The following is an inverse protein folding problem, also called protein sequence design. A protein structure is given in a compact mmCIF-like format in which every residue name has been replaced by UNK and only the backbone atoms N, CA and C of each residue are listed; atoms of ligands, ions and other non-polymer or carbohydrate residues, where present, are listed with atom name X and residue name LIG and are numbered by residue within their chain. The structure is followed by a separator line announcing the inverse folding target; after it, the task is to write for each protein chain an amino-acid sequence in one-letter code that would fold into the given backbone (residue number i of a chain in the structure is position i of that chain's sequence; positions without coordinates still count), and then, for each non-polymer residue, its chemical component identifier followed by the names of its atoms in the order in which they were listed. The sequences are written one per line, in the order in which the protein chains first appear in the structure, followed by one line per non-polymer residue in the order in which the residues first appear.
data_IF_135707939658
#
_entry.id   IF_135707939658
#
_cell.length_a   1.000
_cell.length_b   1.000
_cell.length_c   1.000
_cell.angle_alpha   90.00
_cell.angle_beta   90.00
_cell.angle_gamma   90.00
#
_symmetry.space_group_name_H-M   'P 1'
#
loop_
_entity.id
_entity.type
_entity.pdbx_description
1 polymer ?
#
# COMPACT_ATOMS: atom_id res chain seq x y z
N UNK A 1 16.58 1.02 23.11
CA UNK A 1 16.45 0.03 22.00
C UNK A 1 15.81 1.26 20.87
N UNK A 2 16.17 1.36 19.57
CA UNK A 2 15.87 1.84 18.65
C UNK A 2 14.28 1.44 18.35
N UNK A 3 13.04 2.45 17.42
CA UNK A 3 11.54 2.15 17.17
C UNK A 3 11.52 0.59 16.42
N UNK A 4 10.63 -0.51 17.19
CA UNK A 4 10.51 -1.70 16.34
C UNK A 4 9.66 -1.24 15.46
N UNK A 5 8.73 -0.81 15.64
CA UNK A 5 7.65 -0.69 14.70
C UNK A 5 8.00 0.67 13.69
N UNK A 6 7.94 0.59 12.26
CA UNK A 6 8.23 1.60 11.56
C UNK A 6 7.08 1.69 10.92
N UNK A 7 7.02 2.90 10.15
CA UNK A 7 5.42 3.04 9.20
C UNK A 7 4.80 1.81 8.69
N UNK A 8 5.34 0.69 8.56
CA UNK A 8 4.73 -0.25 8.11
C UNK A 8 4.79 -1.80 8.38
N UNK A 9 4.44 -1.48 9.77
CA UNK A 9 4.62 -2.77 10.47
C UNK A 9 6.72 -3.02 11.16
N UNK A 10 6.74 -3.83 11.76
CA UNK A 10 8.04 -4.98 12.14
C UNK A 10 8.47 -5.21 10.69
N UNK A 11 9.30 -5.01 10.04
CA UNK A 11 10.15 -5.66 8.76
C UNK A 11 11.74 -5.59 9.11
N UNK A 12 12.32 -6.92 8.57
CA UNK A 12 13.71 -6.76 8.19
C UNK A 12 13.93 -8.15 7.67
N UNK A 13 15.56 -8.64 7.56
CA UNK A 13 15.93 -9.65 6.55
C UNK A 13 15.18 -10.71 7.71
N UNK A 14 14.34 -11.71 7.05
CA UNK A 14 13.33 -13.30 7.79
C UNK A 14 14.96 -13.99 8.51
N UNK A 15 14.56 -14.65 9.55
CA UNK A 15 15.04 -15.29 9.83
C UNK A 15 16.51 -14.48 10.39
N UNK A 16 17.34 -13.44 10.46
CA UNK A 16 18.09 -12.75 10.75
C UNK A 16 17.50 -11.36 11.55
N UNK A 17 16.70 -10.54 11.36
CA UNK A 17 16.35 -9.37 11.74
C UNK A 17 14.83 -9.55 12.63
N UNK A 18 14.12 -10.40 11.50
CA UNK A 18 12.53 -10.74 11.96
C UNK A 18 12.91 -12.13 12.05
N UNK A 19 13.08 -12.70 13.40
CA UNK A 19 13.65 -14.17 13.57
C UNK A 19 11.81 -14.64 14.67
N UNK A 20 11.78 -16.20 14.25
CA UNK A 20 10.64 -16.93 14.68
C UNK A 20 10.67 -16.33 16.64
N UNK A 21 11.66 -16.02 16.98
CA UNK A 21 11.55 -15.91 18.46
C UNK A 21 10.87 -14.63 18.90
N UNK A 22 11.49 -13.63 17.77
CA UNK A 22 10.25 -12.19 18.13
C UNK A 22 8.99 -12.18 17.41
N UNK A 23 8.39 -12.95 16.31
CA UNK A 23 7.36 -13.52 16.08
C UNK A 23 6.83 -14.15 16.99
N UNK A 24 6.97 -14.79 18.01
CA UNK A 24 6.37 -15.99 18.66
C UNK A 24 6.04 -14.43 20.09
N UNK A 25 7.21 -13.83 20.33
CA UNK A 25 7.30 -12.71 21.76
C UNK A 25 5.82 -11.96 20.53
N UNK A 26 5.70 -11.27 19.78
CA UNK A 26 4.74 -10.37 18.98
C UNK A 26 3.33 -10.63 19.17
N UNK A 27 3.39 -12.45 18.78
CA UNK A 27 2.07 -12.53 18.96
C UNK A 27 1.66 -12.78 20.67
N UNK A 28 2.63 -13.27 21.76
CA UNK A 28 1.92 -12.96 22.81
C UNK A 28 1.55 -11.41 23.34
N UNK A 29 2.48 -10.64 23.01
CA UNK A 29 2.49 -9.74 23.18
C UNK A 29 1.15 -8.44 22.97
N UNK A 30 0.46 -8.93 21.84
CA UNK A 30 -0.92 -8.56 20.88
C UNK A 30 -1.72 -8.99 21.56
N UNK A 31 -1.71 -9.98 22.41
CA UNK A 31 -3.02 -10.90 22.98
C UNK A 31 -3.11 -10.15 24.59
N UNK A 32 -1.76 -9.90 24.68
CA UNK A 32 -1.86 -9.35 26.25
C UNK A 32 -2.26 -7.74 26.21
N UNK A 33 -1.90 -7.25 25.39
CA UNK A 33 -2.38 -5.91 25.01
C UNK A 33 -3.81 -5.63 24.47
N UNK A 34 -4.48 -6.91 23.89
CA UNK A 34 -5.24 -6.54 23.31
C UNK A 34 -6.87 -6.95 24.35
N UNK A 35 -6.26 -7.64 25.05
CA UNK A 35 -6.93 -8.31 26.02
C UNK A 35 -7.79 -7.52 27.26
N UNK A 36 -9.03 -7.06 27.07
CA UNK A 36 -9.93 -6.62 27.80
C UNK A 36 -10.36 -7.53 29.51
N UNK A 37 -10.66 -6.65 30.38
CA UNK A 37 -11.17 -7.03 31.62
C UNK A 37 -12.05 -7.71 31.68
N UNK A 38 -12.70 -8.75 31.64
CA UNK A 38 -14.29 -9.10 31.62
C UNK A 38 -14.57 -10.19 29.63
N UNK A 39 -13.73 -9.61 29.24
CA UNK A 39 -13.97 -10.10 27.74
C UNK A 39 -13.50 -11.10 27.82
N UNK A 40 -13.76 -12.40 26.75
CA UNK A 40 -13.61 -13.63 26.29
C UNK A 40 -12.01 -13.77 25.40
N UNK A 41 -11.44 -14.61 25.28
CA UNK A 41 -9.79 -14.65 24.60
C UNK A 41 -10.20 -13.55 23.63
N UNK A 42 -8.99 -13.00 22.81
CA UNK A 42 -9.47 -12.25 21.51
C UNK A 42 -8.99 -13.05 21.10
N UNK A 43 -9.70 -12.80 19.70
CA UNK A 43 -9.60 -13.70 18.19
C UNK A 43 -9.03 -12.58 17.21
N UNK A 44 -7.71 -13.70 16.68
CA UNK A 44 -7.06 -12.59 15.39
C UNK A 44 -6.71 -13.26 14.33
N UNK A 45 -7.41 -12.73 13.16
CA UNK A 45 -7.18 -13.53 12.19
C UNK A 45 -5.48 -13.13 11.79
N UNK A 46 -5.17 -13.95 10.92
CA UNK A 46 -3.54 -14.53 10.87
C UNK A 46 -3.78 -14.65 9.48
N UNK A 47 -3.15 -13.96 8.10
CA UNK A 47 -2.25 -14.15 7.26
C UNK A 47 -1.13 -13.66 6.34
N UNK A 48 -1.26 -14.16 5.53
CA UNK A 48 0.83 -13.98 5.36
C UNK A 48 0.50 -14.09 3.14
N UNK A 49 1.31 -13.70 2.85
CA UNK A 49 2.12 -13.11 1.41
C UNK A 49 2.36 -14.89 0.82
N UNK A 50 3.10 -15.57 -0.13
CA UNK A 50 3.61 -16.53 -0.33
C UNK A 50 4.77 -16.66 -0.19
N UNK A 51 5.86 -15.79 0.19
CA UNK A 51 7.09 -15.78 0.84
C UNK A 51 7.84 -17.40 1.58
N UNK A 52 8.29 -17.98 1.04
CA UNK A 52 8.88 -19.41 1.55
C UNK A 52 9.38 -18.60 3.19
N UNK A 53 9.57 -17.87 3.90
CA UNK A 53 9.70 -17.59 5.65
C UNK A 53 8.46 -17.25 6.12
N UNK A 54 7.09 -17.09 5.39
CA UNK A 54 5.96 -16.90 5.56
C UNK A 54 5.66 -17.84 6.27
N UNK A 55 5.58 -19.17 6.35
CA UNK A 55 5.24 -20.25 7.02
C UNK A 55 5.96 -20.50 8.71
N UNK A 56 7.03 -19.80 8.19
CA UNK A 56 8.08 -19.67 9.90
C UNK A 56 7.32 -19.46 10.79
N UNK A 57 7.11 -17.92 9.85
CA UNK A 57 7.05 -16.83 10.91
C UNK A 57 5.47 -16.64 11.45
N UNK A 58 4.39 -17.31 10.45
CA UNK A 58 3.07 -17.61 10.76
C UNK A 58 3.29 -18.57 12.35
N UNK A 59 3.82 -19.18 11.77
CA UNK A 59 3.68 -20.43 12.84
C UNK A 59 4.61 -20.19 14.33
N UNK A 60 5.51 -19.40 14.32
CA UNK A 60 5.90 -18.78 15.51
C UNK A 60 5.10 -17.89 16.16
N UNK A 61 4.54 -16.73 15.25
CA UNK A 61 3.61 -15.69 15.82
C UNK A 61 2.18 -16.43 16.34
N UNK A 62 1.58 -16.97 15.64
CA UNK A 62 0.50 -18.17 15.87
C UNK A 62 0.54 -18.87 17.58
N UNK A 63 1.84 -19.75 17.34
CA UNK A 63 2.10 -20.20 18.65
C UNK A 63 2.26 -19.45 19.86
N UNK A 64 2.53 -17.85 19.79
CA UNK A 64 2.85 -17.13 20.40
C UNK A 64 1.64 -16.07 20.57
N UNK A 65 0.42 -16.19 19.91
CA UNK A 65 -1.17 -16.12 20.03
C UNK A 65 -1.43 -17.32 21.35
N UNK A 66 -1.59 -18.69 20.84
CA UNK A 66 -2.34 -19.78 21.83
C UNK A 66 -1.58 -19.63 23.11
N UNK A 67 0.00 -19.42 23.34
CA UNK A 67 0.46 -19.72 24.50
C UNK A 67 0.12 -18.64 25.46
N UNK A 68 -0.42 -17.18 24.95
CA UNK A 68 -1.47 -15.76 25.66
C UNK A 68 -3.03 -16.39 25.63
N UNK A 69 -3.25 -17.06 25.04
CA UNK A 69 -5.05 -17.84 25.29
C UNK A 69 -5.85 -16.95 24.03
N UNK A 70 -5.21 -16.45 23.48
CA UNK A 70 -5.79 -15.87 22.45
C UNK A 70 -5.93 -16.70 21.23
N UNK A 71 -7.19 -16.61 20.39
CA UNK A 71 -7.74 -17.71 19.24
C UNK A 71 -7.36 -17.06 17.85
N UNK A 72 -7.27 -18.26 17.13
CA UNK A 72 -6.30 -17.64 15.86
C UNK A 72 -7.28 -18.16 14.63
N UNK A 73 -8.04 -17.26 13.91
CA UNK A 73 -8.37 -17.08 12.39
C UNK A 73 -7.19 -16.98 11.37
N UNK A 74 -6.52 -18.80 11.24
CA UNK A 74 -5.55 -18.86 9.77
C UNK A 74 -6.20 -18.63 8.65
N UNK A 75 -6.18 -17.70 7.82
CA UNK A 75 -6.45 -17.30 6.40
C UNK A 75 -5.48 -17.35 5.30
N UNK A 76 -4.40 -17.94 5.83
CA UNK A 76 -3.77 -18.59 4.81
C UNK A 76 -3.21 -17.48 3.88
N UNK A 77 -2.63 -17.78 2.88
CA UNK A 77 -2.30 -17.15 1.48
C UNK A 77 -3.14 -15.87 0.78
N UNK A 78 -3.66 -14.52 1.85
CA UNK A 78 -4.61 -13.82 1.20
C UNK A 78 -3.80 -12.18 1.02
N UNK A 79 -3.87 -11.17 0.32
CA UNK A 79 -3.79 -9.89 0.31
C UNK A 79 -3.90 -9.43 1.87
N UNK A 80 -3.57 -8.63 1.42
CA UNK A 80 -2.98 -7.58 3.32
C UNK A 80 -4.56 -6.60 3.00
N UNK A 81 -5.23 -6.37 2.41
CA UNK A 81 -6.35 -5.91 2.56
C UNK A 81 -7.29 -7.03 2.69
N UNK A 82 -7.34 -8.05 2.74
CA UNK A 82 -7.99 -9.03 3.11
C UNK A 82 -8.04 -9.52 4.38
N UNK A 83 -7.24 -9.41 4.69
CA UNK A 83 -6.87 -9.38 6.37
C UNK A 83 -7.83 -8.45 7.12
N UNK A 84 -6.86 -7.09 6.98
CA UNK A 84 -7.76 -5.87 7.39
C UNK A 84 -9.66 -6.09 6.94
N UNK A 85 -10.27 -6.78 6.00
CA UNK A 85 -11.14 -6.88 5.94
C UNK A 85 -11.65 -8.15 6.66
N UNK A 86 -11.02 -8.94 6.75
CA UNK A 86 -11.84 -10.28 7.64
C UNK A 86 -11.80 -9.70 8.98
N UNK A 87 -10.46 -8.78 9.84
CA UNK A 87 -10.84 -8.68 11.00
C UNK A 87 -11.97 -8.34 11.10
N UNK A 88 -12.60 -7.02 10.41
CA UNK A 88 -14.05 -6.57 10.76
C UNK A 88 -15.01 -7.61 10.76
N UNK A 89 -14.87 -8.57 9.47
CA UNK A 89 -15.92 -9.90 9.03
C UNK A 89 -16.45 -10.81 9.84
N UNK A 90 -15.03 -11.20 10.83
CA UNK A 90 -14.96 -11.86 12.14
C UNK A 90 -15.33 -11.29 13.14
N UNK A 91 -15.32 -9.89 12.91
CA UNK A 91 -15.10 -9.34 14.47
C UNK A 91 -14.11 -9.35 15.53
N UNK A 92 -12.93 -9.94 14.84
CA UNK A 92 -11.55 -10.08 15.71
C UNK A 92 -11.17 -8.93 16.38
N UNK A 93 -10.31 -9.32 17.64
CA UNK A 93 -9.80 -8.46 17.97
C UNK A 93 -8.70 -7.19 17.06
N UNK A 94 -7.92 -8.38 16.48
CA UNK A 94 -6.93 -7.77 15.67
C UNK A 94 -6.73 -8.68 14.25
N UNK A 95 -6.11 -8.30 13.44
CA UNK A 95 -5.57 -8.84 12.47
C UNK A 95 -4.04 -8.78 11.98
N UNK A 96 -3.51 -10.00 11.83
CA UNK A 96 -2.02 -9.79 11.81
C UNK A 96 -1.86 -10.21 10.13
N UNK A 97 -1.00 -10.12 9.12
CA UNK A 97 -0.48 -9.80 8.11
C UNK A 97 1.22 -10.01 8.18
N UNK A 98 1.57 -11.31 7.69
CA UNK A 98 2.86 -11.66 7.18
C UNK A 98 3.34 -11.48 6.33
N UNK A 99 3.89 -10.02 5.63
CA UNK A 99 4.44 -9.55 4.54
C UNK A 99 5.27 -8.62 4.66
N UNK A 100 6.47 -8.28 3.43
CA UNK A 100 6.94 -7.40 3.55
C UNK A 100 6.81 -6.42 1.80
N UNK A 101 5.38 -6.48 1.25
CA UNK A 101 4.66 -6.18 0.49
C UNK A 101 5.94 -6.18 -1.20
N UNK A 102 6.29 -5.16 -1.60
CA UNK A 102 7.23 -4.93 -2.64
C UNK A 102 8.55 -5.47 -2.41
N UNK A 103 9.10 -5.75 -1.14
CA UNK A 103 10.07 -5.83 -0.97
C UNK A 103 10.93 -7.27 -1.77
N UNK A 104 12.29 -7.78 -1.63
CA UNK A 104 13.04 -9.02 -2.76
C UNK A 104 12.15 -9.85 -1.67
N UNK A 105 12.51 -11.02 -1.98
CA UNK A 105 12.06 -12.63 -1.25
C UNK A 105 12.50 -12.69 0.30
N UNK A 106 13.82 -12.16 0.46
CA UNK A 106 14.66 -12.38 1.61
C UNK A 106 13.87 -11.43 2.75
N UNK A 107 13.79 -10.48 2.37
CA UNK A 107 12.46 -9.96 3.37
C UNK A 107 11.41 -10.35 4.06
N UNK A 108 11.24 -10.14 5.04
CA UNK A 108 9.64 -10.00 5.50
C UNK A 108 9.20 -8.86 6.19
N UNK A 109 8.03 -8.99 6.81
CA UNK A 109 7.47 -8.20 8.10
C UNK A 109 6.05 -8.73 8.76
N UNK A 110 5.76 -7.91 9.82
CA UNK A 110 4.47 -8.51 10.49
C UNK A 110 3.72 -7.30 11.27
N UNK A 111 2.66 -6.64 10.48
CA UNK A 111 1.75 -5.67 10.76
C UNK A 111 0.52 -6.34 11.13
N UNK A 112 -0.19 -5.03 12.15
CA UNK A 112 -1.18 -5.48 12.66
C UNK A 112 -2.24 -4.43 12.30
N UNK A 113 -3.49 -5.45 12.67
CA UNK A 113 -4.61 -4.57 12.63
C UNK A 113 -5.67 -4.19 13.53
N UNK A 114 -6.25 -3.07 13.47
CA UNK A 114 -7.41 -3.33 15.05
C UNK A 114 -8.75 -4.30 14.38
N UNK A 115 -9.82 -3.69 15.61
CA UNK A 115 -10.67 -4.50 15.34
C UNK A 115 -11.68 -4.40 14.07
N UNK A 116 -11.51 -2.61 13.82
CA UNK A 116 -12.20 -1.48 12.85
C UNK A 116 -10.88 -1.93 11.05
N UNK A 117 -10.13 -2.70 11.50
CA UNK A 117 -9.60 -2.91 9.79
C UNK A 117 -8.47 -2.15 9.58
N UNK A 118 -8.63 -1.07 10.54
CA UNK A 118 -7.35 -0.52 10.44
C UNK A 118 -6.35 -0.40 10.96
N UNK A 119 -5.15 -0.22 10.01
CA UNK A 119 -3.54 -0.08 10.88
C UNK A 119 -3.78 0.48 12.45
N UNK A 120 -3.07 -0.58 13.69
CA UNK A 120 -2.59 0.05 14.72
C UNK A 120 -2.53 1.06 15.17
N UNK A 121 -2.79 1.85 15.70
CA UNK A 121 -2.50 3.17 16.24
C UNK A 121 -0.85 3.05 17.27
N UNK A 122 -0.24 4.29 17.21
CA UNK A 122 0.94 4.15 17.79
C UNK A 122 1.16 3.76 18.77
N UNK A 123 0.00 4.60 19.61
CA UNK A 123 -0.08 4.10 20.79
C UNK A 123 -0.51 3.06 21.16
N UNK A 124 -0.83 2.05 20.32
CA UNK A 124 -0.99 0.63 21.01
C UNK A 124 0.16 -0.48 20.17
N UNK A 125 0.60 -0.09 19.17
CA UNK A 125 1.86 -0.41 18.69
C UNK A 125 3.33 -0.28 19.76
N UNK A 126 3.21 0.79 20.36
CA UNK A 126 4.15 0.96 21.01
C UNK A 126 3.77 -0.02 22.26
N UNK A 127 2.67 0.20 23.43
CA UNK A 127 2.39 -0.97 23.91
C UNK A 127 2.86 -2.28 23.66
N UNK A 128 2.57 -2.69 22.62
CA UNK A 128 3.38 -4.01 22.18
C UNK A 128 4.61 -4.31 22.42
N UNK A 129 5.36 -2.91 21.79
CA UNK A 129 6.63 -2.67 21.98
C UNK A 129 7.30 -2.65 23.57
N UNK A 130 6.53 -2.00 24.08
CA UNK A 130 7.04 -2.37 25.71
C UNK A 130 6.78 -3.08 26.03
N UNK A 131 5.73 -4.34 25.90
CA UNK A 131 5.54 -5.53 26.37
C UNK A 131 6.37 -6.57 25.68
N UNK A 132 6.96 -6.56 24.83
CA UNK A 132 8.44 -7.34 24.22
C UNK A 132 9.34 -7.52 25.04
N UNK A 133 9.77 -6.22 26.24
CA UNK A 133 10.78 -6.18 26.59
C UNK A 133 10.74 -7.00 28.27
N UNK A 134 9.12 -6.61 28.72
CA UNK A 134 8.81 -7.48 29.96
C UNK A 134 8.34 -9.01 29.38
N UNK A 135 8.53 -9.38 28.52
CA UNK A 135 7.22 -10.37 28.02
C UNK A 135 7.31 -11.75 28.62
N UNK A 136 8.92 -11.96 29.24
CA UNK A 136 9.06 -13.49 29.37
C UNK A 136 8.95 -13.44 30.62
N UNK A 137 8.44 -13.27 31.85
CA UNK A 137 8.52 -12.85 33.13
C UNK A 137 6.83 -13.27 33.91
N UNK A 138 6.01 -12.19 32.92
CA UNK A 138 4.75 -12.03 33.48
C UNK A 138 3.34 -11.92 32.28
N UNK A 139 3.97 -12.33 31.60
CA UNK A 139 2.95 -12.73 30.78
C UNK A 139 2.08 -13.73 30.85
N UNK A 140 0.78 -13.92 30.43
CA UNK A 140 -0.05 -15.04 31.29
C UNK A 140 0.16 -16.26 30.43
N UNK A 141 0.25 -17.36 31.55
CA UNK A 141 -0.07 -18.50 30.65
C UNK A 141 -0.54 -19.71 30.64
N UNK A 142 -2.13 -19.37 30.14
CA UNK A 142 -2.97 -20.29 31.10
C UNK A 142 -2.63 -21.76 30.53
N UNK A 143 -3.18 -22.35 31.09
CA UNK A 143 -3.12 -24.15 30.84
C UNK A 143 -4.68 -24.54 30.79
N UNK A 144 -4.55 -25.82 30.09
CA UNK A 144 -5.36 -27.04 29.84
C UNK A 144 -6.37 -26.00 29.06
N UNK A 145 -8.00 -26.07 29.64
CA UNK A 145 -8.74 -25.35 28.31
C UNK A 145 -8.51 -23.45 28.69
N UNK A 146 -7.47 -22.82 29.35
CA UNK A 146 -7.28 -21.37 28.69
C UNK A 146 -6.65 -21.44 27.70
N UNK A 147 -5.80 -22.66 26.97
CA UNK A 147 -4.57 -22.74 25.98
C UNK A 147 -5.93 -21.80 24.36
N UNK A 148 -4.68 -21.41 23.89
CA UNK A 148 -5.60 -20.68 22.57
C UNK A 148 -5.90 -22.26 21.75
N UNK A 149 -6.85 -21.47 20.73
CA UNK A 149 -7.26 -22.46 19.37
C UNK A 149 -7.09 -21.81 18.58
N UNK A 150 -6.07 -22.71 17.34
CA UNK A 150 -6.50 -22.47 16.22
C UNK A 150 -7.54 -22.41 14.72
N UNK A 151 -8.23 -21.99 14.08
CA UNK A 151 -9.28 -22.52 12.88
C UNK A 151 -8.58 -22.17 11.71
N UNK A 152 -8.30 -22.92 10.89
CA UNK A 152 -8.10 -22.90 9.91
C UNK A 152 -9.00 -22.78 9.29
N UNK A 153 -9.21 -21.10 8.19
CA UNK A 153 -10.27 -20.55 7.36
C UNK A 153 -9.41 -20.33 5.60
N UNK A 154 -8.93 -20.61 5.73
CA UNK A 154 -8.38 -20.42 4.28
C UNK A 154 -9.16 -19.96 2.97
N UNK A 155 -10.18 -21.32 3.00
CA UNK A 155 -11.14 -21.46 1.64
C UNK A 155 -12.17 -19.96 2.15
N UNK A 156 -12.38 -20.34 3.32
CA UNK A 156 -13.99 -19.24 3.80
C UNK A 156 -13.48 -17.78 3.60
N UNK A 157 -12.10 -17.35 4.05
CA UNK A 157 -11.63 -16.76 3.79
C UNK A 157 -10.90 -15.94 2.53
N UNK A 158 -10.78 -16.44 1.69
CA UNK A 158 -11.16 -16.24 0.35
C UNK A 158 -12.49 -16.27 -0.33
N UNK A 159 -13.29 -16.75 -0.24
CA UNK A 159 -15.00 -17.06 -0.77
C UNK A 159 -15.09 -15.09 0.06
N UNK A 160 -15.26 -15.00 1.35
CA UNK A 160 -15.48 -13.69 2.00
C UNK A 160 -15.33 -12.68 1.55
N UNK A 161 -14.15 -12.57 1.16
CA UNK A 161 -13.19 -11.46 0.48
C UNK A 161 -13.35 -11.07 -1.00
N UNK A 162 -13.56 -12.59 -1.88
CA UNK A 162 -14.59 -11.95 -3.22
C UNK A 162 -15.65 -11.67 -3.47
N UNK A 163 -16.33 -12.25 -2.05
CA UNK A 163 -17.85 -11.86 -2.02
C UNK A 163 -17.99 -10.63 -1.91
N UNK A 164 -16.73 -9.69 -0.61
CA UNK A 164 -16.79 -8.67 -0.92
C UNK A 164 -15.98 -7.82 -1.87
N UNK A 165 -15.58 -7.78 -2.37
CA UNK A 165 -15.13 -7.28 -3.59
C UNK A 165 -15.97 -7.09 -4.92
N UNK A 166 -16.78 -8.14 -4.81
CA UNK A 166 -17.70 -8.33 -5.83
C UNK A 166 -18.93 -7.54 -5.83
N UNK A 167 -19.24 -7.17 -4.60
CA UNK A 167 -20.40 -6.72 -3.87
C UNK A 167 -20.50 -5.26 -4.97
N UNK A 168 -21.38 -5.00 -5.42
CA UNK A 168 -21.66 -3.57 -6.07
C UNK A 168 -20.62 -3.09 -7.15
N UNK A 169 -20.07 -4.47 -7.58
CA UNK A 169 -19.11 -4.24 -9.08
C UNK A 169 -19.80 -4.43 -10.14
N UNK A 170 -20.01 -3.64 -11.30
CA UNK A 170 -20.88 -3.76 -12.48
C UNK A 170 -19.95 -4.63 -13.27
N UNK A 171 -20.70 -5.58 -13.92
CA UNK A 171 -20.52 -6.60 -14.72
C UNK A 171 -19.27 -6.33 -16.09
N UNK A 172 -18.50 -6.76 -15.93
CA UNK A 172 -17.17 -6.06 -17.40
C UNK A 172 -17.05 -7.18 -18.07
N UNK A 173 -18.04 -7.57 -18.84
CA UNK A 173 -18.66 -7.17 -20.63
C UNK A 173 -17.80 -7.94 -20.86
N UNK A 174 -17.00 -9.13 -20.43
CA UNK A 174 -15.88 -9.78 -21.31
C UNK A 174 -14.49 -8.99 -21.48
N UNK A 175 -14.44 -7.78 -20.91
CA UNK A 175 -13.23 -7.07 -21.34
C UNK A 175 -12.04 -7.88 -21.14
N UNK A 176 -11.13 -8.06 -22.03
CA UNK A 176 -9.81 -8.71 -22.20
C UNK A 176 -8.68 -7.96 -20.98
N UNK A 177 -8.01 -8.90 -19.31
CA UNK A 177 -7.52 -8.37 -18.96
C UNK A 177 -6.21 -9.21 -18.78
N UNK A 178 -4.82 -8.65 -18.85
CA UNK A 178 -3.95 -9.18 -18.39
C UNK A 178 -3.52 -8.49 -16.91
N UNK A 179 -3.52 -9.88 -15.93
CA UNK A 179 -3.30 -9.79 -14.40
C UNK A 179 -2.05 -10.27 -13.53
N UNK A 180 -1.13 -9.34 -13.81
CA UNK A 180 0.58 -9.73 -12.90
C UNK A 180 0.12 -9.76 -11.44
N UNK A 181 0.19 -10.90 -10.92
CA UNK A 181 0.03 -10.90 -9.84
C UNK A 181 1.04 -10.87 -8.75
N UNK A 182 2.15 -10.66 -9.34
CA UNK A 182 3.72 -10.80 -8.82
C UNK A 182 4.81 -11.85 -8.03
N UNK A 183 3.85 -13.09 -8.53
CA UNK A 183 3.84 -13.76 -7.65
C UNK A 183 3.63 -14.36 -6.44
N UNK A 184 2.84 -12.83 -5.54
CA UNK A 184 2.08 -12.99 -4.59
C UNK A 184 0.77 -13.30 -4.27
N UNK A 185 0.78 -12.14 -3.00
CA UNK A 185 -0.98 -13.05 -2.30
C UNK A 185 -1.95 -12.67 -3.46
N UNK A 186 -2.12 -11.74 -5.08
CA UNK A 186 -3.05 -11.67 -5.36
C UNK A 186 -3.18 -12.84 -6.25
N UNK A 187 -2.55 -14.07 -6.59
CA UNK A 187 -2.90 -15.36 -7.40
C UNK A 187 -3.37 -16.09 -7.10
N UNK A 188 -4.08 -15.99 -5.87
CA UNK A 188 -5.14 -16.76 -4.84
C UNK A 188 -6.61 -15.91 -5.86
N UNK A 189 -6.36 -14.88 -5.81
CA UNK A 189 -7.80 -14.38 -5.07
C UNK A 189 -7.79 -13.46 -6.53
N UNK A 190 -6.87 -13.24 -6.94
CA UNK A 190 -6.96 -11.65 -8.06
C UNK A 190 -7.68 -12.40 -9.48
N UNK A 191 -6.78 -13.09 -10.10
CA UNK A 191 -7.14 -13.63 -11.41
C UNK A 191 -9.11 -14.24 -11.22
N UNK A 192 -9.04 -14.97 -10.23
CA UNK A 192 -10.79 -15.40 -9.85
C UNK A 192 -11.47 -13.86 -9.43
N UNK A 193 -11.28 -12.87 -8.95
CA UNK A 193 -12.29 -11.47 -8.56
C UNK A 193 -12.49 -11.35 -10.12
N UNK A 194 -11.44 -10.86 -10.87
CA UNK A 194 -11.85 -9.73 -12.00
C UNK A 194 -12.58 -11.44 -13.10
N UNK A 195 -12.57 -12.69 -12.81
CA UNK A 195 -13.20 -13.55 -13.92
C UNK A 195 -15.17 -13.71 -13.07
N UNK A 196 -14.95 -13.66 -12.16
CA UNK A 196 -16.22 -13.42 -11.55
C UNK A 196 -16.91 -12.32 -11.73
N UNK A 197 -16.11 -11.55 -11.97
CA UNK A 197 -16.74 -9.74 -12.50
C UNK A 197 -17.11 -9.74 -13.90
N UNK A 198 -16.68 -11.27 -15.06
CA UNK A 198 -17.14 -11.02 -15.88
C UNK A 198 -15.85 -10.63 -16.73
N UNK A 199 -15.04 -10.48 -16.37
CA UNK A 199 -13.52 -10.24 -17.52
C UNK A 199 -13.22 -11.28 -17.65
N UNK A 200 -12.42 -11.89 -19.15
CA UNK A 200 -11.84 -12.47 -19.72
C UNK A 200 -10.27 -12.42 -19.13
N UNK A 201 -9.40 -13.18 -18.63
CA UNK A 201 -8.32 -12.72 -17.52
C UNK A 201 -7.33 -13.80 -17.87
N UNK A 202 -6.45 -13.69 -18.71
CA UNK A 202 -4.73 -13.76 -19.05
C UNK A 202 -4.06 -13.25 -17.82
N UNK A 203 -3.52 -14.49 -16.33
CA UNK A 203 -2.76 -14.19 -15.47
C UNK A 203 -1.18 -14.61 -15.55
N UNK A 204 -0.35 -13.32 -15.32
CA UNK A 204 1.23 -13.89 -15.65
C UNK A 204 1.57 -13.99 -13.94
N UNK A 205 3.08 -14.10 -14.13
CA UNK A 205 3.16 -14.18 -12.64
C UNK A 205 2.28 -14.58 -11.33
N UNK A 206 1.73 -15.34 -11.48
CA UNK A 206 0.27 -16.19 -11.02
C UNK A 206 0.85 -17.67 -10.35
N UNK A 207 2.16 -17.96 -10.26
CA UNK A 207 2.38 -19.38 -9.54
C UNK A 207 3.69 -18.85 -8.77
N UNK A 208 3.25 -18.74 -7.28
CA UNK A 208 4.07 -18.48 -6.32
C UNK A 208 4.93 -19.79 -5.69
N UNK A 209 6.23 -19.73 -5.59
CA UNK A 209 7.06 -20.89 -5.30
C UNK A 209 7.69 -20.30 -3.96
N UNK A 210 7.16 -19.52 -3.26
CA UNK A 210 7.92 -18.89 -2.37
C UNK A 210 9.39 -18.01 -2.37
N UNK A 211 10.02 -17.87 -3.57
CA UNK A 211 11.32 -17.44 -4.33
C UNK A 211 11.35 -16.57 -4.91
N UNK A 212 9.81 -16.50 -5.62
CA UNK A 212 9.80 -15.88 -7.04
C UNK A 212 8.94 -14.74 -6.94
N UNK A 213 8.84 -14.08 -5.36
CA UNK A 213 7.41 -12.82 -5.30
C UNK A 213 8.13 -11.76 -5.81
N UNK A 214 7.70 -10.85 -6.48
CA UNK A 214 8.58 -9.54 -6.72
C UNK A 214 9.71 -9.80 -7.87
N UNK A 215 10.03 -11.10 -8.03
CA UNK A 215 11.52 -10.69 -9.09
C UNK A 215 11.19 -10.69 -10.50
N UNK A 216 11.67 -9.34 -10.81
CA UNK A 216 11.30 -8.93 -12.00
C UNK A 216 9.83 -8.53 -12.74
N UNK A 217 8.78 -8.61 -11.51
CA UNK A 217 7.28 -9.01 -12.20
C UNK A 217 6.59 -7.85 -11.16
N UNK A 218 5.47 -7.36 -10.93
CA UNK A 218 4.58 -6.57 -10.23
C UNK A 218 4.87 -5.42 -10.46
N UNK A 219 4.13 -4.24 -9.78
CA UNK A 219 4.02 -3.20 -9.95
C UNK A 219 5.11 -2.34 -9.83
N UNK A 220 6.54 -2.82 -9.34
CA UNK A 220 7.89 -2.72 -9.06
C UNK A 220 8.70 -2.86 -10.60
N UNK A 221 7.94 -3.85 -11.80
CA UNK A 221 8.48 -4.44 -12.73
C UNK A 221 7.20 -3.97 -14.03
N UNK A 222 6.59 -3.10 -14.09
CA UNK A 222 5.50 -2.98 -14.87
C UNK A 222 5.75 -3.50 -16.40
N UNK A 223 6.85 -3.73 -17.16
CA UNK A 223 7.62 -3.76 -18.61
C UNK A 223 6.91 -4.87 -18.76
N UNK A 224 6.69 -6.22 -17.56
CA UNK A 224 6.19 -7.84 -17.51
C UNK A 224 4.71 -7.60 -18.15
N UNK A 225 3.94 -6.46 -17.15
CA UNK A 225 2.47 -6.57 -17.85
C UNK A 225 2.41 -5.90 -19.24
N UNK A 226 3.59 -4.57 -19.40
CA UNK A 226 3.33 -4.11 -20.57
C UNK A 226 3.00 -4.19 -21.88
N UNK A 227 4.47 -5.68 -21.76
CA UNK A 227 5.16 -6.70 -22.70
C UNK A 227 3.47 -7.59 -23.27
N UNK A 228 3.05 -7.72 -21.85
CA UNK A 228 1.94 -9.22 -21.95
C UNK A 228 0.48 -8.74 -22.61
N UNK A 229 0.24 -7.20 -22.20
CA UNK A 229 -0.76 -6.27 -23.09
C UNK A 229 -0.45 -6.43 -24.39
N UNK A 230 0.47 -5.74 -24.78
CA UNK A 230 0.98 -5.70 -26.33
C UNK A 230 0.79 -7.08 -26.94
N UNK A 231 1.24 -7.82 -25.99
CA UNK A 231 1.48 -9.19 -27.15
C UNK A 231 -0.30 -10.24 -27.39
N UNK A 232 -0.85 -9.68 -26.01
CA UNK A 232 -2.62 -10.40 -26.16
C UNK A 232 -3.07 -9.93 -27.05
N UNK A 233 -2.95 -8.27 -27.10
CA UNK A 233 -4.32 -7.63 -27.41
C UNK A 233 -4.77 -7.36 -26.38
N UNK A 234 -5.06 -7.37 -25.08
CA UNK A 234 -5.87 -7.08 -23.81
C UNK A 234 -6.14 -5.56 -23.95
N UNK A 235 -7.65 -5.55 -23.38
CA UNK A 235 -8.01 -4.12 -23.38
C UNK A 235 -6.98 -2.71 -22.28
N UNK A 236 -6.67 -4.33 -21.49
CA UNK A 236 -6.13 -3.12 -20.22
C UNK A 236 -5.03 -4.86 -19.33
N UNK A 237 -3.91 -4.25 -18.90
CA UNK A 237 -3.07 -4.61 -17.49
C UNK A 237 -2.89 -4.18 -16.55
N UNK A 238 -3.09 -4.96 -15.48
CA UNK A 238 -3.08 -5.39 -14.37
C UNK A 238 -1.67 -5.59 -13.22
N UNK A 239 -1.03 -4.84 -12.86
CA UNK A 239 -0.19 -4.96 -11.98
C UNK A 239 -0.11 -4.89 -10.57
N UNK A 240 0.21 -5.97 -9.53
CA UNK A 240 -0.45 -5.56 -8.28
C UNK A 240 1.07 -6.42 -7.19
N UNK A 241 1.23 -5.24 -6.54
CA UNK A 241 2.68 -5.69 -5.46
C UNK A 241 2.53 -7.39 -5.10
N UNK A 242 3.38 -7.61 -3.55
CA UNK A 242 3.26 -9.07 -3.45
C UNK A 242 2.21 -9.21 -2.64
N UNK A 243 1.91 -7.99 -1.68
CA UNK A 243 1.04 -8.22 -0.71
C UNK A 243 -0.64 -7.85 -1.37
N UNK A 244 -0.68 -6.88 -2.62
CA UNK A 244 -1.91 -7.05 -3.29
C UNK A 244 -2.51 -5.39 -2.65
N UNK A 245 -1.80 -4.87 -2.11
CA UNK A 245 -2.46 -3.62 -1.60
C UNK A 245 -2.19 -2.55 -2.50
N UNK A 246 -1.53 -2.52 -3.58
CA UNK A 246 -0.76 -1.57 -4.53
C UNK A 246 -2.10 -1.95 -6.00
N UNK A 247 -2.00 -1.57 -6.63
CA UNK A 247 -2.34 -2.05 -8.36
C UNK A 247 -1.68 -0.62 -8.81
N UNK A 248 -0.75 -0.75 -9.97
CA UNK A 248 -0.49 -0.25 -11.52
C UNK A 248 -1.30 -0.36 -12.63
N UNK A 249 -1.37 0.16 -13.79
CA UNK A 249 -2.59 -0.21 -14.65
C UNK A 249 -1.36 0.31 -15.72
N UNK A 250 -2.15 -0.86 -16.92
CA UNK A 250 -1.14 -0.70 -18.75
C UNK A 250 -2.31 -0.58 -19.07
N UNK A 251 -2.39 0.61 -20.41
CA UNK A 251 -3.33 0.42 -21.38
C UNK A 251 -3.20 -0.61 -22.41
N UNK A 252 -4.10 -0.30 -23.45
CA UNK A 252 -4.24 -1.31 -24.59
C UNK A 252 -3.25 -0.98 -25.49
N UNK A 253 -2.43 0.24 -25.51
CA UNK A 253 -1.04 0.51 -26.43
C UNK A 253 0.24 0.10 -24.96
N UNK A 254 0.02 -0.56 -24.20
CA UNK A 254 0.67 -1.01 -23.16
C UNK A 254 1.91 0.37 -22.61
N UNK A 255 0.88 1.66 -22.98
CA UNK A 255 1.69 2.53 -22.12
C UNK A 255 1.13 2.25 -20.47
N UNK A 256 2.09 2.86 -19.18
CA UNK A 256 1.73 2.81 -18.25
C UNK A 256 0.85 3.78 -17.42
N UNK A 257 -0.19 3.76 -16.42
CA UNK A 257 -1.09 4.50 -15.89
C UNK A 257 -0.49 4.02 -14.41
N UNK A 258 -0.17 4.87 -13.75
CA UNK A 258 0.55 5.09 -12.43
C UNK A 258 -0.81 5.67 -11.56
N UNK A 259 -0.49 5.32 -10.25
CA UNK A 259 -1.63 5.64 -9.35
C UNK A 259 -2.20 7.23 -9.11
N UNK A 260 -1.76 7.91 -9.52
CA UNK A 260 -2.05 9.32 -9.82
C UNK A 260 -2.57 8.81 -11.00
N UNK A 261 -2.92 8.76 -11.96
CA UNK A 261 -3.85 8.77 -13.19
C UNK A 261 -5.23 7.78 -12.91
N UNK A 262 -4.63 6.91 -12.00
CA UNK A 262 -6.09 5.70 -11.71
C UNK A 262 -6.78 6.61 -10.45
N UNK A 263 -5.85 7.36 -9.94
CA UNK A 263 -6.79 8.04 -8.41
C UNK A 263 -7.76 9.14 -9.10
N UNK A 264 -7.25 9.69 -10.12
CA UNK A 264 -7.78 11.05 -11.32
C UNK A 264 -8.71 10.49 -11.64
N UNK A 265 -8.74 9.04 -12.26
CA UNK A 265 -9.75 8.67 -12.94
C UNK A 265 -11.06 8.44 -11.97
N UNK A 266 -10.32 7.61 -11.01
CA UNK A 266 -11.59 7.15 -9.53
C UNK A 266 -12.15 8.37 -9.29
N UNK A 267 -11.36 9.64 -8.90
CA UNK A 267 -11.51 10.36 -8.28
C UNK A 267 -13.14 11.46 -9.19
N UNK A 268 -13.08 11.90 -10.63
CA UNK A 268 -14.19 12.38 -11.25
C UNK A 268 -15.42 11.22 -11.54
N UNK A 269 -14.68 9.82 -11.54
CA UNK A 269 -16.67 9.04 -11.52
C UNK A 269 -16.95 8.63 -9.99
N UNK A 270 -16.23 8.83 -9.25
CA UNK A 270 -16.64 9.11 -7.83
C UNK A 270 -17.71 10.66 -7.80
N UNK A 271 -16.92 11.48 -8.28
CA UNK A 271 -17.92 12.86 -7.99
C UNK A 271 -19.10 12.82 -8.66
N UNK A 272 -19.00 11.90 -9.80
CA UNK A 272 -19.65 11.91 -11.07
C UNK A 272 -21.22 11.57 -10.64
N UNK A 273 -21.05 10.15 -9.62
CA UNK A 273 -21.64 9.42 -8.88
C UNK A 273 -21.87 10.23 -7.46
N UNK A 274 -21.71 10.73 -6.99
CA UNK A 274 -21.74 11.11 -5.67
C UNK A 274 -21.04 10.94 -4.60
N UNK A 275 -20.21 10.02 -4.86
CA UNK A 275 -19.15 8.93 -4.01
C UNK A 275 -18.04 10.00 -3.61
N UNK A 276 -17.85 11.18 -3.52
CA UNK A 276 -17.09 12.12 -3.49
C UNK A 276 -17.79 13.43 -2.28
N UNK A 277 -18.25 13.29 -1.40
CA UNK A 277 -19.07 13.77 -0.68
C UNK A 277 -18.73 15.04 0.06
N UNK A 278 -16.94 14.95 0.31
CA UNK A 278 -16.39 16.67 0.76
C UNK A 278 -16.22 17.09 -0.66
N UNK A 279 -15.80 16.97 -1.67
CA UNK A 279 -15.38 17.20 -2.75
C UNK A 279 -14.09 17.00 -2.62
N UNK A 280 -13.31 16.43 -2.32
CA UNK A 280 -12.04 17.00 -1.68
C UNK A 280 -11.06 15.24 -1.96
N UNK A 281 -10.06 15.12 -2.50
CA UNK A 281 -9.15 13.59 -2.65
C UNK A 281 -7.78 13.66 -1.42
N UNK A 282 -7.61 13.06 -1.07
CA UNK A 282 -6.18 12.99 0.12
C UNK A 282 -4.83 12.43 -1.02
N UNK A 283 -3.90 13.08 -0.87
CA UNK A 283 -2.91 12.27 -1.76
C UNK A 283 -1.39 12.73 -0.97
N UNK A 284 -0.29 12.22 -1.44
CA UNK A 284 1.17 13.07 -0.97
C UNK A 284 1.81 13.73 -1.40
N UNK A 285 2.86 14.44 -0.87
CA UNK A 285 3.12 15.54 -1.38
C UNK A 285 4.03 15.07 -2.49
N UNK A 286 4.36 13.42 -3.05
CA UNK A 286 4.77 13.09 -4.12
C UNK A 286 4.11 12.95 -5.30
N UNK A 287 2.80 13.03 -5.20
CA UNK A 287 1.83 12.97 -6.26
C UNK A 287 2.26 14.37 -6.97
N UNK A 288 2.07 14.02 -8.70
CA UNK A 288 2.73 14.37 -9.94
C UNK A 288 2.04 15.84 -9.48
N UNK A 289 2.33 17.17 -10.08
CA UNK A 289 1.50 18.54 -10.24
C UNK A 289 0.56 18.35 -11.40
N UNK A 290 0.85 17.56 -11.94
CA UNK A 290 -0.24 17.40 -12.97
C UNK A 290 -1.39 16.87 -12.32
N UNK A 291 -1.83 15.69 -11.57
CA UNK A 291 -2.64 15.37 -11.26
C UNK A 291 -3.81 16.54 -10.21
N UNK A 292 -3.11 18.04 -9.55
CA UNK A 292 -3.45 18.72 -8.96
C UNK A 292 -4.54 19.49 -9.70
N UNK A 293 -3.49 19.92 -10.77
CA UNK A 293 -3.88 20.96 -12.27
C UNK A 293 -5.46 20.42 -12.53
N UNK A 294 -5.39 19.18 -12.86
CA UNK A 294 -6.67 18.20 -13.37
C UNK A 294 -7.32 18.13 -12.49
N UNK A 295 -7.48 18.07 -11.15
CA UNK A 295 -8.42 18.11 -9.74
C UNK A 295 -8.77 19.58 -10.00
N UNK A 296 -8.77 20.47 -10.45
CA UNK A 296 -8.72 21.89 -10.03
C UNK A 296 -9.60 22.27 -11.04
N UNK A 297 -9.10 21.59 -12.40
CA UNK A 297 -10.26 21.88 -13.63
C UNK A 297 -11.28 21.47 -13.10
N UNK A 298 -11.68 20.71 -12.60
CA UNK A 298 -12.83 19.60 -12.46
C UNK A 298 -13.45 20.33 -11.33
N UNK A 299 -12.63 20.82 -10.20
CA UNK A 299 -12.99 21.78 -8.76
C UNK A 299 -12.92 20.70 -8.00
N UNK A 300 -12.81 20.27 -8.12
CA UNK A 300 -11.56 18.77 -6.68
C UNK A 300 -10.55 19.53 -5.86
N UNK A 301 -10.72 19.16 -4.56
CA UNK A 301 -9.57 19.72 -4.22
C UNK A 301 -9.20 18.70 -3.89
N UNK A 302 -7.52 18.86 -3.09
CA UNK A 302 -6.50 18.10 -3.12
C UNK A 302 -5.66 18.30 -1.88
N UNK A 303 -5.95 17.98 -0.88
CA UNK A 303 -5.23 17.40 0.14
C UNK A 303 -3.79 17.05 0.31
N UNK A 304 -2.96 17.30 0.68
CA UNK A 304 -1.63 16.56 0.53
C UNK A 304 -1.14 16.59 1.76
N UNK A 305 -0.15 15.32 2.39
CA UNK A 305 0.30 14.78 3.51
C UNK A 305 1.88 14.34 2.84
N UNK A 306 2.23 14.33 3.96
CA UNK A 306 3.25 13.72 4.08
C UNK A 306 3.77 12.00 3.41
N UNK A 307 4.83 11.88 2.97
CA UNK A 307 4.36 10.58 2.48
C UNK A 307 4.42 8.90 3.63
N UNK A 308 3.49 8.36 3.05
CA UNK A 308 2.93 7.09 3.65
C UNK A 308 1.39 6.80 3.56
N UNK A 309 1.18 5.89 3.53
CA UNK A 309 -0.23 5.15 3.52
C UNK A 309 -1.13 5.34 4.53
N UNK A 310 -0.50 5.53 6.08
CA UNK A 310 -0.79 5.97 7.03
C UNK A 310 -1.59 7.72 7.29
N UNK A 311 -0.59 8.39 6.86
CA UNK A 311 -1.21 9.89 6.73
C UNK A 311 -2.17 10.04 5.42
N UNK A 312 -1.86 9.32 4.95
CA UNK A 312 -3.22 9.83 4.04
C UNK A 312 -4.34 9.45 4.43
N UNK A 313 -4.64 7.96 5.48
CA UNK A 313 -5.33 7.27 5.93
C UNK A 313 -5.94 8.55 6.74
N UNK A 314 -5.08 8.83 8.00
CA UNK A 314 -5.18 9.96 8.77
C UNK A 314 -5.80 10.86 8.27
N UNK A 315 -5.45 11.68 7.03
CA UNK A 315 -5.64 13.05 6.70
C UNK A 315 -7.83 12.33 6.20
N UNK A 316 -7.53 11.48 5.54
CA UNK A 316 -9.53 10.86 5.03
C UNK A 316 -9.95 10.78 6.42
N UNK A 317 -9.51 10.35 7.56
CA UNK A 317 -10.04 9.65 8.52
C UNK A 317 -10.84 11.32 9.40
N UNK A 318 -9.66 12.23 9.94
CA UNK A 318 -9.80 13.40 10.05
C UNK A 318 -10.83 14.43 9.55
N UNK A 319 -10.72 14.20 8.13
CA UNK A 319 -11.67 15.11 7.15
C UNK A 319 -12.96 14.58 6.68
N UNK A 320 -13.27 13.49 6.98
CA UNK A 320 -14.49 12.63 6.19
C UNK A 320 -14.24 12.15 4.99
N UNK A 321 -13.13 11.96 4.14
CA UNK A 321 -12.73 12.04 2.92
C UNK A 321 -12.71 10.49 2.56
N UNK A 322 -13.74 10.45 2.11
CA UNK A 322 -14.04 9.21 0.76
C UNK A 322 -12.84 8.64 0.09
N UNK A 323 -12.06 9.45 -0.41
CA UNK A 323 -10.86 8.84 -1.64
C UNK A 323 -9.90 9.34 -0.93
N UNK A 324 -8.70 8.28 -1.01
CA UNK A 324 -7.61 9.22 -1.20
C UNK A 324 -6.01 7.84 -1.82
N UNK A 325 -5.09 8.06 -1.66
CA UNK A 325 -3.94 7.29 -2.47
C UNK A 325 -2.57 7.89 -2.67
N UNK A 326 -1.75 6.87 -3.22
CA UNK A 326 -0.59 7.53 -3.59
C UNK A 326 -0.06 6.83 -5.32
N UNK A 327 0.64 7.01 -5.54
CA UNK A 327 1.43 7.32 -7.31
C UNK A 327 1.75 5.64 -7.32
N UNK A 328 2.38 5.02 -5.73
CA UNK A 328 2.27 3.94 -6.10
C UNK A 328 1.42 3.35 -6.33
N UNK A 329 0.28 3.22 -6.63
CA UNK A 329 -1.20 2.70 -6.72
C UNK A 329 -2.02 2.13 -6.00
N UNK A 330 -1.24 2.74 -4.15
CA UNK A 330 -1.71 2.49 -3.07
C UNK A 330 -2.86 3.23 -3.09
N UNK A 331 -4.21 2.53 -2.62
CA UNK A 331 -5.70 3.84 -3.70
C UNK A 331 -7.02 3.41 -2.45
N UNK A 332 -7.11 4.06 -1.59
CA UNK A 332 -8.06 3.98 -0.56
C UNK A 332 -9.57 4.11 -1.13
N UNK A 333 -10.67 3.40 -0.96
CA UNK A 333 -11.85 3.99 -1.26
C UNK A 333 -12.20 3.74 0.24
N UNK A 334 -12.67 4.43 1.21
CA UNK A 334 -13.08 4.19 2.53
C UNK A 334 -14.57 3.87 2.41
N UNK A 335 -15.17 3.77 1.62
CA UNK A 335 -16.27 3.18 2.15
C UNK A 335 -16.23 1.77 1.25
N UNK A 336 -15.11 1.64 1.68
CA UNK A 336 -14.97 -0.56 1.36
C UNK A 336 -13.90 -0.70 1.42
N UNK A 337 -13.00 -0.40 1.68
CA UNK A 337 -11.68 -0.50 2.34
C UNK A 337 -10.99 0.46 3.34
N UNK A 338 -10.69 0.16 4.37
CA UNK A 338 -9.51 0.21 5.27
C UNK A 338 -8.25 0.82 5.42
N UNK A 339 -7.92 0.22 4.13
CA UNK A 339 -6.32 0.50 3.42
C UNK A 339 -6.37 0.37 1.91
N UNK A 340 -5.19 0.16 1.52
CA UNK A 340 -5.32 0.78 0.03
C UNK A 340 -5.81 -1.02 -0.57
N UNK A 341 -6.07 -1.30 -1.55
CA UNK A 341 -6.57 -3.00 -2.04
C UNK A 341 -6.72 -2.87 -3.41
N UNK A 342 -5.61 -3.21 -3.67
CA UNK A 342 -5.24 -3.06 -5.51
C UNK A 342 -5.89 -4.20 -5.88
N UNK A 343 -7.23 -5.19 -5.71
CA UNK A 343 -8.15 -5.74 -6.12
C UNK A 343 -9.06 -4.87 -6.35
N UNK A 344 -9.67 -4.94 -5.72
CA UNK A 344 -10.69 -3.50 -5.29
C UNK A 344 -10.70 -2.11 -6.41
N UNK A 345 -9.78 -1.63 -6.59
CA UNK A 345 -8.80 -0.46 -7.02
C UNK A 345 -8.99 -0.97 -8.53
N UNK A 346 -8.23 -2.14 -9.05
CA UNK A 346 -8.63 -2.76 -10.69
C UNK A 346 -10.00 -2.92 -10.94
N UNK A 347 -10.73 -3.32 -10.10
CA UNK A 347 -12.02 -3.78 -10.37
C UNK A 347 -12.58 -2.28 -10.25
N UNK A 348 -12.50 -1.16 -10.00
CA UNK A 348 -13.31 0.24 -10.01
C UNK A 348 -13.26 0.64 -11.22
N UNK A 349 -11.63 0.77 -11.57
CA UNK A 349 -10.82 0.81 -12.61
C UNK A 349 -11.72 0.43 -14.01
N UNK A 350 -11.65 -1.10 -13.67
CA UNK A 350 -12.55 -1.91 -14.79
C UNK A 350 -13.74 -1.68 -15.01
N UNK A 351 -14.42 -1.56 -14.15
CA UNK A 351 -16.13 -0.88 -14.24
C UNK A 351 -16.16 -0.24 -14.67
N UNK A 352 -15.31 1.35 -13.95
CA UNK A 352 -15.32 2.96 -14.78
C UNK A 352 -15.39 1.77 -16.84
N UNK A 353 -14.59 1.37 -17.11
CA UNK A 353 -14.07 1.32 -18.81
C UNK A 353 -15.51 0.13 -19.48
N UNK A 354 -15.94 -0.26 -18.36
CA UNK A 354 -17.14 -0.98 -19.04
C UNK A 354 -18.36 -0.34 -19.09
N UNK A 355 -18.38 0.56 -17.78
CA UNK A 355 -19.47 1.60 -18.09
C UNK A 355 -19.86 2.61 -18.64
N UNK A 356 -18.75 3.80 -19.21
CA UNK A 356 -17.86 4.37 -20.17
C UNK A 356 -17.81 4.15 -21.43
N UNK A 357 -17.43 2.43 -21.89
CA UNK A 357 -17.05 2.11 -22.96
C UNK A 357 -15.67 2.63 -23.49
N UNK A 358 -15.46 3.67 -23.26
CA UNK A 358 -13.95 3.92 -23.34
C UNK A 358 -12.65 2.83 -22.76
N UNK A 359 -12.05 2.70 -23.77
CA UNK A 359 -10.36 2.64 -23.32
C UNK A 359 -9.66 3.32 -22.21
N UNK A 360 -8.99 2.59 -21.82
CA UNK A 360 -7.95 3.31 -20.34
C UNK A 360 -6.76 4.42 -21.20
N UNK A 361 -6.76 3.85 -21.94
CA UNK A 361 -6.06 5.37 -22.70
C UNK A 361 -6.91 6.90 -23.12
N UNK A 362 -8.12 6.49 -23.39
CA UNK A 362 -8.50 7.50 -23.42
C UNK A 362 -9.24 8.48 -21.94
N UNK A 363 -9.34 7.47 -20.61
CA UNK A 363 -9.93 7.63 -19.66
C UNK A 363 -8.16 8.48 -18.93
N UNK A 364 -7.18 7.93 -19.29
CA UNK A 364 -5.96 8.46 -19.09
C UNK A 364 -5.83 9.84 -19.25
N UNK A 365 -6.03 10.02 -20.36
CA UNK A 365 -6.31 11.59 -20.38
C UNK A 365 -6.51 12.63 -19.77
N UNK A 366 -7.30 12.42 -18.44
CA UNK A 366 -7.73 13.19 -17.63
C UNK A 366 -6.76 14.06 -16.80
N UNK A 367 -5.31 13.91 -16.83
CA UNK A 367 -4.30 14.39 -16.24
C UNK A 367 -3.21 14.01 -17.51
N UNK A 368 -2.48 15.40 -17.46
CA UNK A 368 -0.89 15.20 -17.99
C UNK A 368 0.10 15.08 -16.66
N UNK A 369 0.47 14.32 -17.25
CA UNK A 369 1.64 14.22 -16.21
C UNK A 369 2.93 15.02 -16.48
N UNK A 370 3.03 15.95 -15.59
CA UNK A 370 4.67 16.17 -15.82
C UNK A 370 5.79 15.71 -15.47
N UNK A 371 7.14 16.18 -16.94
CA UNK A 371 8.24 15.26 -16.77
C UNK A 371 8.87 16.06 -15.00
N UNK A 372 9.46 14.61 -14.59
CA UNK A 372 9.79 14.88 -12.66
C UNK A 372 11.37 14.14 -13.01
N UNK A 373 12.39 15.09 -12.58
CA UNK A 373 13.54 14.64 -12.07
C UNK A 373 13.45 15.11 -11.16
N UNK A 374 14.41 13.39 -10.19
CA UNK A 374 14.80 13.06 -8.66
C UNK A 374 16.42 13.23 -8.49
N UNK A 375 16.81 14.11 -8.00
CA UNK A 375 18.52 13.76 -7.36
C UNK A 375 18.65 13.52 -6.42
N UNK A 376 19.19 12.89 -6.09
CA UNK A 376 19.91 12.45 -4.82
C UNK A 376 21.20 13.20 -4.37
N UNK A 377 21.25 13.50 -3.69
CA UNK A 377 22.42 14.49 -3.06
C UNK A 377 23.16 14.49 -1.76
N UNK A 378 24.56 13.80 -1.78
CA UNK A 378 25.08 13.34 -0.88
C UNK A 378 25.42 14.44 0.34
N UNK A 379 25.29 14.67 1.21
CA UNK A 379 25.69 15.60 2.75
C UNK A 379 25.68 14.94 3.41
N UNK A 380 26.54 15.88 4.35
CA UNK A 380 27.67 15.47 5.72
C UNK A 380 26.18 15.30 6.80
N UNK A 381 25.58 15.84 6.91
CA UNK A 381 24.55 15.92 7.72
C UNK A 381 23.21 16.20 7.35
N UNK A 382 22.35 15.56 6.97
CA UNK A 382 20.73 15.75 6.16
C UNK A 382 20.09 16.63 7.43
N UNK A 383 19.97 16.98 8.05
CA UNK A 383 19.33 17.61 9.42
C UNK A 383 19.98 19.13 9.05
N UNK A 384 20.82 19.50 8.80
CA UNK A 384 21.06 20.69 8.74
C UNK A 384 20.22 21.72 7.44
N UNK A 385 19.27 20.69 6.70
CA UNK A 385 18.39 21.16 5.42
C UNK A 385 17.85 21.85 6.59
N UNK A 386 16.73 21.75 7.03
CA UNK A 386 16.06 23.03 8.28
C UNK A 386 16.41 23.92 8.22
N UNK A 387 17.84 24.81 8.57
CA UNK A 387 18.52 25.81 9.30
C UNK A 387 19.07 26.08 7.51
N UNK A 388 19.51 25.59 6.07
CA UNK A 388 19.77 26.03 5.17
C UNK A 388 19.49 27.14 4.29
N UNK A 389 19.16 28.24 4.58
CA UNK A 389 18.38 29.92 4.28
C UNK A 389 19.09 29.67 2.91
N UNK A 390 20.06 29.72 2.89
CA UNK A 390 20.42 29.38 0.87
C UNK A 390 19.97 28.72 -0.24
N UNK A 391 19.53 27.07 0.59
CA UNK A 391 18.68 26.12 0.11
C UNK A 391 17.19 26.71 -0.47
N UNK A 392 16.81 26.96 0.82
CA UNK A 392 15.30 27.75 0.84
C UNK A 392 15.12 28.77 0.01
N UNK A 393 16.41 29.98 0.03
CA UNK A 393 15.89 30.99 -0.87
C UNK A 393 15.97 30.50 -2.39
N UNK A 394 16.98 29.40 -2.65
CA UNK A 394 17.00 28.76 -3.92
C UNK A 394 16.13 28.35 -4.34
N UNK A 395 15.41 27.41 -3.63
CA UNK A 395 13.84 26.76 -3.94
C UNK A 395 12.62 27.94 -4.16
N UNK A 396 12.82 29.15 -3.25
CA UNK A 396 11.46 29.81 -3.69
C UNK A 396 12.01 30.66 -4.43
N UNK A 397 13.07 31.02 -5.21
CA UNK A 397 13.59 31.46 -6.25
C UNK A 397 12.94 30.81 -7.69
N UNK A 398 13.10 29.04 -7.70
CA UNK A 398 13.10 28.01 -8.98
C UNK A 398 11.55 28.29 -9.00
N UNK A 399 10.94 28.07 -7.73
CA UNK A 399 9.93 28.27 -7.63
C UNK A 399 9.06 29.10 -8.32
N UNK A 400 9.02 30.64 -8.10
CA UNK A 400 9.14 31.85 -8.75
C UNK A 400 9.08 31.82 -9.93
N UNK A 401 10.11 31.18 -10.95
CA UNK A 401 10.46 30.68 -12.47
C UNK A 401 9.48 29.86 -13.01
N UNK A 402 9.11 29.03 -12.17
CA UNK A 402 8.76 27.76 -12.48
C UNK A 402 7.05 28.27 -12.82
N UNK A 403 6.56 29.34 -11.60
CA UNK A 403 4.86 29.59 -11.73
C UNK A 403 4.64 28.01 -11.56
N UNK A 404 3.05 28.52 -11.61
CA UNK A 404 1.76 27.57 -11.62
C UNK A 404 2.38 25.98 -12.79
N UNK A 405 3.12 26.33 -13.66
CA UNK A 405 3.59 25.43 -14.48
C UNK A 405 4.86 24.04 -13.95
N UNK A 406 5.24 24.25 -12.72
CA UNK A 406 6.25 23.64 -12.24
C UNK A 406 6.10 23.14 -10.78
N UNK A 407 7.22 22.48 -9.91
CA UNK A 407 7.29 22.43 -8.54
C UNK A 407 8.57 21.76 -8.16
N UNK A 408 9.18 22.05 -6.98
CA UNK A 408 10.40 21.97 -6.50
C UNK A 408 9.95 21.39 -4.76
N UNK A 409 10.30 19.94 -4.36
CA UNK A 409 10.35 19.07 -3.60
C UNK A 409 11.43 18.98 -3.33
N UNK A 410 11.98 19.33 -1.96
CA UNK A 410 13.86 19.39 -1.55
C UNK A 410 13.56 18.64 0.33
N UNK A 411 14.11 17.45 0.09
CA UNK A 411 13.56 17.32 1.85
C UNK A 411 14.69 15.97 1.80
N UNK A 412 15.00 15.27 3.29
CA UNK A 412 15.99 14.83 3.66
C UNK A 412 15.59 13.55 3.45
N UNK A 413 16.93 12.64 3.13
CA UNK A 413 16.03 10.84 2.92
C UNK A 413 15.81 10.54 4.19
N UNK A 414 15.39 9.60 4.83
CA UNK A 414 14.50 9.03 5.77
C UNK A 414 15.78 8.06 6.50
N UNK A 415 16.47 7.37 5.86
CA UNK A 415 17.49 6.53 6.04
C UNK A 415 18.81 6.71 5.39
N UNK A 416 19.06 7.36 4.85
CA UNK A 416 20.62 8.08 3.90
C UNK A 416 20.68 9.03 4.31
N UNK A 417 22.32 9.57 4.72
CA UNK A 417 22.98 10.68 4.39
C UNK A 417 22.78 11.30 3.01
N UNK A 418 21.77 11.69 2.62
CA UNK A 418 21.14 12.35 1.46
C UNK A 418 20.18 13.74 1.75
N UNK A 419 20.14 14.17 0.49
CA UNK A 419 19.24 15.34 0.53
C UNK A 419 18.12 14.60 -1.09
N UNK A 420 17.21 14.56 -0.90
CA UNK A 420 16.62 14.58 -2.14
C UNK A 420 15.99 15.58 -2.54
N UNK A 421 16.33 16.09 -3.82
CA UNK A 421 16.08 17.46 -4.88
C UNK A 421 14.82 16.44 -5.76
N UNK A 422 13.76 17.20 -6.10
CA UNK A 422 12.61 16.22 -7.10
C UNK A 422 12.25 17.61 -7.30
N UNK A 423 12.31 18.18 -9.09
CA UNK A 423 11.71 18.85 -10.03
C UNK A 423 10.74 18.46 -10.38
N UNK A 424 9.53 19.46 -10.89
CA UNK A 424 8.36 19.32 -11.82
C UNK A 424 8.40 20.03 -12.42
N UNK A 425 8.31 20.14 -14.00
CA UNK A 425 8.12 21.03 -14.84
C UNK A 425 7.58 20.54 -16.19
N UNK A 426 7.46 21.95 -16.96
CA UNK A 426 6.14 21.45 -18.53
C UNK A 426 7.05 20.35 -19.48
N UNK A 427 8.72 20.33 -19.55
CA UNK A 427 9.75 19.71 -20.13
C UNK A 427 10.45 19.33 -19.47
N UNK A 428 11.16 17.99 -19.69
CA UNK A 428 12.20 17.44 -19.07
C UNK A 428 13.46 18.30 -18.92
N UNK A 429 13.86 18.71 -20.46
CA UNK A 429 14.96 19.42 -19.95
C UNK A 429 14.93 20.90 -18.93
N UNK A 430 13.45 21.63 -18.92
CA UNK A 430 13.68 22.76 -17.67
C UNK A 430 13.70 22.30 -16.16
N UNK A 431 12.87 20.72 -16.33
CA UNK A 431 12.83 19.72 -14.68
C UNK A 431 14.21 19.63 -14.50
N UNK A 432 15.27 19.06 -15.48
CA UNK A 432 16.92 18.54 -14.89
C UNK A 432 17.64 20.03 -14.79
N UNK A 433 17.42 21.33 -15.30
CA UNK A 433 18.49 22.30 -15.75
C UNK A 433 17.96 23.30 -13.80
N UNK A 434 16.31 23.08 -13.49
CA UNK A 434 15.77 23.29 -12.33
C UNK A 434 16.84 22.45 -11.03
N UNK A 435 16.60 21.19 -11.17
CA UNK A 435 17.32 20.18 -10.34
C UNK A 435 18.72 20.31 -10.01
N UNK A 436 19.66 20.40 -11.54
CA UNK A 436 20.87 20.22 -11.37
C UNK A 436 21.02 21.54 -10.42
N UNK A 437 20.97 23.13 -10.72
CA UNK A 437 21.00 24.09 -10.19
C UNK A 437 20.71 24.03 -8.41
N UNK A 438 19.76 23.33 -7.84
CA UNK A 438 19.23 23.26 -6.55
C UNK A 438 20.19 22.03 -5.86
N UNK A 439 20.59 21.05 -6.78
CA UNK A 439 21.23 20.24 -6.12
C UNK A 439 22.97 20.45 -5.75
N UNK A 440 23.22 21.71 -6.95
CA UNK A 440 24.26 22.54 -6.63
C UNK A 440 24.57 23.13 -5.06
N UNK A 441 23.60 24.12 -5.32
CA UNK A 441 23.24 24.73 -4.04
C UNK A 441 23.09 23.94 -2.62
N UNK A 442 22.30 22.69 -2.76
CA UNK A 442 22.09 21.81 -1.49
C UNK A 442 23.79 21.35 -1.29
N UNK A 443 24.42 20.57 -2.72
CA UNK A 443 25.85 20.34 -2.77
C UNK A 443 26.61 21.32 -1.41
N UNK A 444 27.22 22.61 -1.67
CA UNK A 444 27.86 23.64 -1.39
C UNK A 444 27.45 23.97 -0.12
N UNK A 445 26.43 23.90 0.98
CA UNK A 445 25.65 24.17 1.47
C UNK A 445 25.80 22.76 2.77
N UNK A 446 25.36 22.07 2.45
CA UNK A 446 25.45 20.78 3.15
C UNK A 446 26.62 19.18 2.91
N UNK A 447 26.96 19.16 1.93
CA UNK A 447 28.07 18.74 1.40
C UNK A 447 29.48 18.52 2.36
#
# INVERSE_FOLDING_TARGET
MGKLFGTDGVRGLANADLTPELALALGRAVVGVLQRDGAGPPAVVVGRDPRASGALLESALVAGILSAGGQVLGAGVVPTPAVAFLTRHYRAAAGAVISASHNAMPDNGIKFFGPEGFKLPDAVEGRIEAALGAADQDAPRPVGAGVGGLRHAATDAVEAYLAHLLHGTPGLGGLQVVVDCANGAAAAAGPEAYRRAGATVTAVAAEPDGHNINAGVGSTHPEHVQEAVVRTGAAVGLAHDGDADRVLAVDERGELVDGDVILAVAALDERERGGLPTGTVVTTVMTNLGFRLAMAEHGIEVLQTAVGDRYVLEAMLAGGHSLGGEQSGHVIFLDRATTGDGLLTGLRLLGIMARTGKPLSELATVMRRLPQVLLNVHVADRRGLTEAAKVWQAVEAEEARLGDRGRVLVRPSGTEPLVRVMVEAETEPAARATADRLAAVVAAELG
#
